data_IF_699435044435
#
_entry.id   IF_699435044435
#
_cell.length_a   1.000
_cell.length_b   1.000
_cell.length_c   1.000
_cell.angle_alpha   90.00
_cell.angle_beta   90.00
_cell.angle_gamma   90.00
#
_symmetry.space_group_name_H-M   'P 1'
#
loop_
_entity.id
_entity.type
_entity.pdbx_description
1 polymer ?
#
# COMPACT_ATOMS: atom_id res chain seq x y z
N UNK A 1 19.45 -13.55 8.00
CA UNK A 1 19.20 -12.38 8.11
C UNK A 1 19.44 -11.90 6.61
N UNK A 2 17.74 -11.87 6.02
CA UNK A 2 17.96 -11.47 4.83
C UNK A 2 17.93 -10.24 4.41
N UNK A 3 18.42 -10.01 3.51
CA UNK A 3 18.66 -8.78 2.81
C UNK A 3 17.44 -7.73 2.69
N UNK A 4 17.19 -6.71 3.46
CA UNK A 4 15.97 -6.00 3.19
C UNK A 4 15.21 -5.90 1.62
N UNK A 5 15.02 -5.85 1.16
CA UNK A 5 14.72 -5.37 -0.41
C UNK A 5 15.12 -3.95 -0.62
N UNK A 6 15.81 -3.38 -1.42
CA UNK A 6 15.84 -2.57 -2.37
C UNK A 6 14.76 -1.72 -2.92
N UNK A 7 13.86 -1.85 -3.33
CA UNK A 7 12.70 -1.58 -4.11
C UNK A 7 11.79 -2.43 -3.66
N UNK A 8 10.53 -1.48 -4.50
CA UNK A 8 9.19 -2.33 -3.71
C UNK A 8 9.11 -3.33 -4.72
N UNK A 9 9.16 -3.84 -5.94
CA UNK A 9 9.15 -5.00 -6.49
C UNK A 9 9.60 -6.33 -6.34
N UNK A 10 11.34 -5.74 -5.40
CA UNK A 10 11.91 -6.92 -5.11
C UNK A 10 11.20 -7.40 -3.82
N UNK A 11 10.69 -6.35 -2.94
CA UNK A 11 10.00 -6.63 -1.70
C UNK A 11 8.58 -7.84 -1.96
N UNK A 12 7.61 -7.05 -3.13
CA UNK A 12 6.78 -8.03 -3.53
C UNK A 12 7.19 -9.22 -3.89
N UNK A 13 7.95 -9.40 -4.74
CA UNK A 13 9.03 -10.66 -5.20
C UNK A 13 9.39 -12.08 -3.87
N UNK A 14 9.69 -11.13 -3.23
CA UNK A 14 10.38 -11.98 -2.05
C UNK A 14 9.52 -12.33 -1.05
N UNK A 15 8.42 -11.13 -0.77
CA UNK A 15 7.00 -11.32 0.21
C UNK A 15 6.19 -12.67 -0.30
N UNK A 16 5.83 -12.87 -1.17
CA UNK A 16 5.47 -13.43 -2.28
C UNK A 16 5.95 -15.03 -1.61
N UNK A 17 7.19 -14.91 -1.73
CA UNK A 17 7.98 -16.55 -2.01
C UNK A 17 8.31 -17.05 0.03
N UNK A 18 7.74 -15.89 0.80
CA UNK A 18 7.62 -16.60 2.10
C UNK A 18 6.06 -16.68 2.83
N UNK A 19 5.04 -16.08 2.22
CA UNK A 19 3.94 -15.83 2.72
C UNK A 19 2.87 -17.33 2.59
N UNK A 20 3.65 -18.46 1.94
CA UNK A 20 3.01 -19.85 1.90
C UNK A 20 1.33 -19.91 1.42
N UNK A 21 0.40 -19.32 0.69
CA UNK A 21 -0.59 -19.46 0.23
C UNK A 21 -1.81 -18.45 0.24
N UNK A 22 -0.81 -16.95 0.28
CA UNK A 22 -1.88 -15.72 -0.26
C UNK A 22 -1.09 -15.70 -1.66
N UNK A 23 -2.36 -15.76 -2.82
CA UNK A 23 -2.52 -15.33 -3.93
C UNK A 23 -1.54 -14.13 -4.31
N UNK A 24 -0.88 -14.45 -5.09
CA UNK A 24 0.29 -13.42 -6.03
C UNK A 24 -0.69 -12.33 -6.42
N UNK A 25 -0.20 -10.70 -6.34
CA UNK A 25 -0.85 -9.63 -6.78
C UNK A 25 -0.98 -9.91 -8.49
N UNK A 26 -2.15 -9.44 -9.31
CA UNK A 26 -1.69 -8.96 -10.55
C UNK A 26 -1.59 -8.12 -10.95
N UNK A 27 -0.71 -7.71 -12.26
CA UNK A 27 -0.49 -6.76 -12.89
C UNK A 27 -1.07 -5.33 -12.50
N UNK A 28 -2.84 -5.20 -12.71
CA UNK A 28 -3.64 -4.69 -12.34
C UNK A 28 -3.81 -4.22 -11.16
N UNK A 29 -3.58 -4.79 -10.09
CA UNK A 29 -3.28 -4.72 -8.28
C UNK A 29 -2.36 -3.89 -8.06
N UNK A 30 -0.95 -4.53 -8.58
CA UNK A 30 0.58 -3.24 -8.52
C UNK A 30 -0.27 -1.80 -9.19
N UNK A 31 -0.38 -1.69 -10.18
CA UNK A 31 -1.10 -0.33 -10.43
C UNK A 31 -1.77 0.19 -9.84
N UNK A 32 -2.83 -0.35 -9.15
CA UNK A 32 -3.73 0.18 -8.55
C UNK A 32 -3.00 0.75 -6.95
N UNK A 33 -2.06 -0.10 -6.38
CA UNK A 33 -0.82 0.53 -5.30
C UNK A 33 -0.31 2.02 -5.89
N UNK A 34 0.49 1.30 -7.16
CA UNK A 34 1.07 2.62 -7.49
C UNK A 34 0.59 3.89 -7.82
N UNK A 35 -1.28 3.61 -8.11
CA UNK A 35 -1.71 5.00 -8.31
C UNK A 35 -2.00 5.63 -6.50
N UNK A 36 -2.26 5.15 -5.77
CA UNK A 36 -2.43 5.26 -4.75
C UNK A 36 -1.28 5.92 -4.11
N UNK A 37 -0.25 5.29 -3.93
CA UNK A 37 0.77 6.00 -3.19
C UNK A 37 1.13 7.48 -4.45
N UNK A 38 1.55 7.72 -5.44
CA UNK A 38 1.00 8.48 -6.21
C UNK A 38 0.24 10.27 -5.96
N UNK A 39 -0.80 9.53 -5.35
CA UNK A 39 -1.98 9.82 -4.81
C UNK A 39 -1.89 10.52 -3.76
N UNK A 40 -0.79 10.07 -2.79
CA UNK A 40 -0.98 9.89 -1.56
C UNK A 40 0.56 11.09 -1.68
N UNK A 41 1.33 10.83 -2.22
CA UNK A 41 2.57 11.90 -2.48
C UNK A 41 2.50 13.43 -3.19
N UNK A 42 1.33 13.36 -3.91
CA UNK A 42 0.66 14.37 -4.89
C UNK A 42 -0.03 15.64 -4.32
N UNK A 43 -0.47 14.83 -3.00
CA UNK A 43 -1.43 15.34 -1.81
C UNK A 43 -0.62 15.91 -0.49
N UNK A 44 0.54 15.83 -0.47
CA UNK A 44 1.81 15.66 0.68
C UNK A 44 1.32 15.38 1.82
N UNK A 45 0.18 14.15 1.48
CA UNK A 45 -0.10 13.27 2.53
C UNK A 45 0.86 11.91 3.36
N UNK A 46 2.02 12.26 3.09
CA UNK A 46 3.22 11.38 3.33
C UNK A 46 3.43 10.61 4.46
N UNK A 47 3.37 11.42 5.24
CA UNK A 47 3.55 11.25 6.88
C UNK A 47 2.37 10.59 7.49
N UNK A 48 1.63 11.35 6.78
CA UNK A 48 -0.07 10.73 7.96
C UNK A 48 -0.27 9.39 7.40
N UNK A 49 -0.30 9.08 5.91
CA UNK A 49 -0.25 7.60 5.03
C UNK A 49 1.10 6.49 5.70
N UNK A 50 2.17 6.68 6.41
CA UNK A 50 2.75 6.56 6.75
C UNK A 50 2.55 6.07 7.81
N UNK A 51 1.86 7.13 8.91
CA UNK A 51 1.71 6.62 10.06
C UNK A 51 0.73 5.29 10.63
N UNK A 52 -0.51 5.80 9.76
CA UNK A 52 -1.55 4.95 9.49
C UNK A 52 -1.15 3.84 8.79
N UNK A 53 -0.29 3.48 8.15
CA UNK A 53 0.00 2.40 7.31
C UNK A 53 0.66 1.26 8.63
N UNK A 54 1.68 1.98 9.40
CA UNK A 54 2.67 1.23 10.32
C UNK A 54 0.94 0.96 11.73
N UNK A 55 0.32 1.85 11.86
CA UNK A 55 -0.92 1.57 13.04
C UNK A 55 -1.72 0.57 12.74
N UNK A 56 -1.60 0.19 11.17
CA UNK A 56 -2.56 -1.03 11.01
C UNK A 56 -1.70 -2.26 11.02
N UNK A 57 -0.55 -2.28 10.56
CA UNK A 57 0.43 -3.53 10.54
C UNK A 57 0.30 -4.25 11.67
N UNK A 58 -0.21 -3.97 13.17
CA UNK A 58 -0.43 -4.97 14.08
C UNK A 58 -2.04 -5.21 13.90
N UNK A 59 -3.21 -5.41 13.73
CA UNK A 59 -4.24 -5.04 13.15
C UNK A 59 -4.90 -6.16 12.63
N UNK A 60 -4.80 -7.53 13.03
CA UNK A 60 -5.74 -8.38 11.88
C UNK A 60 -6.83 -8.08 11.54
N UNK A 61 -7.54 -6.94 12.05
CA UNK A 61 -9.17 -6.43 11.71
C UNK A 61 -9.58 -5.12 11.58
N UNK A 62 -8.88 -4.49 10.21
CA UNK A 62 -9.62 -3.08 10.09
C UNK A 62 -9.69 -3.02 8.53
N UNK A 63 -10.12 -3.75 7.99
CA UNK A 63 -9.99 -3.20 6.81
C UNK A 63 -11.20 -2.62 6.66
N UNK A 64 -12.57 -2.63 7.32
CA UNK A 64 -13.54 -1.73 7.51
C UNK A 64 -13.25 -0.35 7.79
N UNK A 65 -12.90 -0.12 8.55
CA UNK A 65 -13.11 1.42 9.50
C UNK A 65 -11.71 2.07 8.76
N UNK A 66 -10.52 1.71 8.16
CA UNK A 66 -9.75 1.74 7.13
C UNK A 66 -10.20 2.82 5.84
N UNK A 67 -11.01 2.47 5.02
CA UNK A 67 -12.34 2.38 3.84
C UNK A 67 -13.03 3.81 4.43
N UNK A 68 -13.44 3.96 6.13
CA UNK A 68 -14.61 4.96 6.27
C UNK A 68 -13.32 6.55 6.28
N UNK A 69 -12.52 5.86 7.10
CA UNK A 69 -11.63 7.23 7.27
C UNK A 69 -10.83 7.73 6.26
N UNK A 70 -10.07 6.81 5.25
CA UNK A 70 -9.51 7.40 3.98
C UNK A 70 -10.54 7.51 2.72
N UNK A 71 -11.54 7.45 3.24
CA UNK A 71 -13.29 7.41 1.73
C UNK A 71 -13.20 9.09 1.03
N UNK A 72 -13.23 9.80 1.86
CA UNK A 72 -13.13 11.47 1.18
C UNK A 72 -11.61 11.56 0.37
N UNK A 73 -10.54 10.85 0.35
CA UNK A 73 -9.45 10.93 0.08
C UNK A 73 -9.40 9.86 -1.43
N UNK A 74 -9.88 8.74 -1.57
CA UNK A 74 -9.92 7.51 -2.31
C UNK A 74 -11.15 7.46 -3.35
N UNK A 75 -12.37 8.65 -3.06
CA UNK A 75 -13.55 9.10 -4.83
C UNK A 75 -12.99 9.98 -5.17
N UNK A 76 -11.50 10.55 -4.80
CA UNK A 76 -10.91 11.75 -5.67
C UNK A 76 -9.93 11.00 -6.64
N UNK A 77 -9.44 10.10 -6.02
CA UNK A 77 -8.22 9.32 -6.75
C UNK A 77 -8.90 7.91 -7.25
N UNK A 78 -9.63 7.33 -7.18
CA UNK A 78 -9.99 5.81 -7.40
C UNK A 78 -11.94 5.96 -7.48
N UNK A 79 -12.36 5.00 -8.78
CA UNK A 79 -13.50 4.44 -8.84
C UNK A 79 -13.74 3.33 -7.52
N UNK A 80 -15.19 3.35 -7.45
CA UNK A 80 -15.69 2.73 -6.31
C UNK A 80 -15.60 1.49 -6.48
N UNK A 81 -15.22 0.54 -7.43
CA UNK A 81 -14.35 -0.86 -7.76
C UNK A 81 -13.03 -0.69 -7.79
N UNK A 82 -11.88 0.16 -8.07
CA UNK A 82 -10.69 0.33 -7.39
C UNK A 82 -10.33 0.16 -5.71
N UNK A 83 -11.72 0.66 -5.02
CA UNK A 83 -11.47 1.14 -3.86
C UNK A 83 -11.53 0.20 -3.00
N UNK A 84 -13.34 -0.88 -3.81
CA UNK A 84 -13.00 -2.49 -2.72
C UNK A 84 -11.88 -3.00 -3.26
N UNK A 85 -11.67 -3.38 -4.45
CA UNK A 85 -10.09 -4.25 -4.12
C UNK A 85 -9.08 -3.67 -3.92
N UNK A 86 -8.54 -2.36 -3.73
CA UNK A 86 -7.61 -1.61 -2.85
C UNK A 86 -8.02 -1.91 -1.37
N UNK A 87 -8.81 -2.12 -0.52
CA UNK A 87 -9.45 -2.63 0.30
C UNK A 87 -8.92 -4.17 1.22
N UNK A 88 -9.17 -4.81 -0.18
CA UNK A 88 -9.24 -6.76 -0.41
C UNK A 88 -7.67 -6.76 -0.02
N UNK A 89 -6.42 -5.77 -0.58
CA UNK A 89 -4.94 -6.16 -1.09
C UNK A 89 -4.60 -5.60 0.07
N UNK A 90 -5.38 -4.40 1.17
CA UNK A 90 -4.91 -3.77 2.13
C UNK A 90 -4.92 -4.77 3.57
N UNK A 91 -5.72 -5.33 3.44
CA UNK A 91 -5.72 -6.39 4.42
C UNK A 91 -4.35 -7.48 4.56
N UNK A 92 -3.56 -7.72 3.36
CA UNK A 92 -2.27 -8.14 3.58
C UNK A 92 -1.38 -7.56 4.15
N UNK A 93 -0.52 -7.84 5.58
CA UNK A 93 0.49 -7.14 6.00
C UNK A 93 1.66 -6.96 4.94
N UNK A 94 1.50 -7.45 4.12
CA UNK A 94 2.58 -7.56 2.94
C UNK A 94 2.64 -6.27 1.82
N UNK A 95 1.31 -6.43 1.27
CA UNK A 95 0.88 -5.59 0.47
C UNK A 95 1.22 -3.91 1.36
N UNK A 96 0.77 -4.04 3.18
CA UNK A 96 1.12 -2.50 3.55
C UNK A 96 2.23 -2.15 3.47
N UNK A 97 3.38 -3.10 3.57
CA UNK A 97 4.82 -3.05 3.96
C UNK A 97 5.33 -2.43 2.77
N UNK A 98 4.85 -3.37 1.09
CA UNK A 98 5.04 -2.72 0.23
C UNK A 98 4.40 -0.64 -0.05
N UNK A 99 3.21 -0.65 0.02
CA UNK A 99 2.94 0.65 -0.31
C UNK A 99 3.19 1.62 0.51
N UNK A 100 3.51 1.41 1.67
CA UNK A 100 4.91 2.60 2.86
C UNK A 100 6.07 2.51 1.98
N UNK A 101 6.95 1.44 1.71
CA UNK A 101 7.82 1.38 0.43
C UNK A 101 7.81 2.33 -0.56
N UNK A 102 6.90 2.02 -1.47
CA UNK A 102 6.51 2.73 -2.34
C UNK A 102 6.28 4.24 -2.09
N UNK A 103 5.20 4.37 -1.22
CA UNK A 103 4.99 5.69 -0.97
C UNK A 103 6.73 6.68 -0.67
N UNK A 104 7.54 6.15 0.51
CA UNK A 104 8.91 6.60 0.84
C UNK A 104 9.74 6.73 -0.21
N UNK A 105 9.84 5.91 -1.57
CA UNK A 105 10.68 5.49 -2.53
C UNK A 105 9.97 7.05 -3.41
N UNK A 106 8.55 7.60 -3.74
CA UNK A 106 7.92 8.76 -4.42
C UNK A 106 8.11 9.96 -3.93
N UNK A 107 8.23 9.91 -2.15
CA UNK A 107 8.22 11.34 -1.67
C UNK A 107 10.04 11.80 -1.66
N UNK A 108 10.97 10.80 -1.91
CA UNK A 108 11.84 10.95 -1.57
C UNK A 108 12.75 11.09 -3.01
N UNK A 109 12.57 10.70 -4.30
CA UNK A 109 12.16 11.31 -5.46
C UNK A 109 11.83 12.75 -5.73
N UNK A 110 10.77 12.87 -5.02
CA UNK A 110 9.82 14.77 -5.20
C UNK A 110 10.58 15.51 -4.58
N UNK A 111 11.89 15.26 -3.09
CA UNK A 111 12.19 16.07 -2.52
C UNK A 111 13.67 16.51 -3.31
N UNK A 112 14.41 15.42 -4.10
CA UNK A 112 16.03 15.54 -4.81
C UNK A 112 15.41 16.23 -6.08
#
# INVERSE_FOLDING_TARGET
>A
MGEKPKTWKEWFAHAFALDGGAEPLEERDVALLEKLAKGVVSRRMTAPAILFLESVKPLSFVGGQALVFFGPVLEVVLKREEIERAAKMLERRDVLEGLALKIESLEAERRG
#
